data_IF_260459093306
#
_entry.id   IF_260459093306
#
_cell.length_a   1.000
_cell.length_b   1.000
_cell.length_c   1.000
_cell.angle_alpha   90.00
_cell.angle_beta   90.00
_cell.angle_gamma   90.00
#
_symmetry.space_group_name_H-M   'P 1'
#
loop_
_entity.id
_entity.type
_entity.pdbx_description
1 polymer ?
#
# COMPACT_ATOMS: atom_id res chain seq x y z
N UNK A 1 -6.11 -9.50 5.68
CA UNK A 1 -7.89 -9.13 5.09
C UNK A 1 -8.92 -10.92 5.48
N UNK A 2 -8.26 -11.76 5.00
CA UNK A 2 -9.25 -13.49 4.46
C UNK A 2 -10.32 -13.69 6.12
N UNK A 3 -9.97 -12.96 6.86
CA UNK A 3 -10.90 -13.50 8.32
C UNK A 3 -11.40 -11.93 9.14
N UNK A 4 -11.33 -11.06 8.62
CA UNK A 4 -11.81 -10.01 9.52
C UNK A 4 -13.71 -9.35 8.49
N UNK A 5 -13.88 -8.94 9.59
CA UNK A 5 -15.49 -8.37 9.28
C UNK A 5 -14.46 -7.09 8.57
N UNK A 6 -15.12 -6.47 7.27
CA UNK A 6 -14.46 -5.23 6.88
C UNK A 6 -15.93 -4.34 7.01
N UNK A 7 -16.16 -3.17 7.02
CA UNK A 7 -17.48 -2.19 7.28
C UNK A 7 -16.94 -0.98 6.46
N UNK A 8 -17.80 -0.47 5.30
CA UNK A 8 -17.30 0.56 4.87
C UNK A 8 -18.32 1.61 4.96
N UNK A 9 -18.36 2.92 5.45
CA UNK A 9 -18.90 4.04 6.09
C UNK A 9 -18.20 4.98 4.60
N UNK A 10 -19.53 5.41 4.12
CA UNK A 10 -19.17 6.46 3.20
C UNK A 10 -18.95 7.83 4.37
N UNK A 11 -18.25 9.00 4.64
CA UNK A 11 -18.07 9.83 5.34
C UNK A 11 -18.07 11.10 4.85
N UNK A 12 -18.61 11.26 3.73
CA UNK A 12 -18.50 12.46 2.65
C UNK A 12 -16.86 12.72 2.02
N UNK A 13 -16.51 14.34 2.17
CA UNK A 13 -15.29 14.90 1.56
C UNK A 13 -14.91 15.19 3.15
N UNK A 14 -13.72 14.99 4.06
CA UNK A 14 -13.23 15.54 4.93
C UNK A 14 -12.65 16.41 4.98
N UNK A 15 -11.46 15.80 3.85
CA UNK A 15 -10.40 17.19 3.67
C UNK A 15 -9.65 16.95 2.23
N UNK A 16 -8.83 17.90 1.70
CA UNK A 16 -8.44 17.72 0.26
C UNK A 16 -7.19 17.14 0.50
N UNK A 17 -7.00 15.77 -0.17
CA UNK A 17 -6.07 15.18 -0.32
C UNK A 17 -4.80 15.44 -1.52
N UNK A 18 -3.88 15.77 -1.28
CA UNK A 18 -2.39 16.21 -2.34
C UNK A 18 -1.80 14.78 -2.51
N UNK A 19 -1.95 14.22 -3.40
CA UNK A 19 -0.77 13.31 -3.74
C UNK A 19 0.02 13.48 -3.90
N UNK A 20 1.59 13.32 -3.44
CA UNK A 20 2.96 13.71 -3.76
C UNK A 20 2.70 13.50 -5.49
N UNK A 21 3.70 14.28 -6.14
CA UNK A 21 3.83 14.06 -7.65
C UNK A 21 4.49 13.06 -7.54
N UNK A 22 3.97 11.79 -8.57
CA UNK A 22 4.95 11.07 -9.15
C UNK A 22 6.08 11.08 -9.28
N UNK A 23 7.32 10.66 -8.60
CA UNK A 23 8.62 11.19 -8.53
C UNK A 23 9.16 9.90 -9.35
N UNK A 24 9.47 10.57 -10.68
CA UNK A 24 10.21 9.87 -12.33
C UNK A 24 11.51 9.43 -12.33
N UNK A 25 11.83 10.33 -11.58
CA UNK A 25 13.64 10.40 -11.02
C UNK A 25 13.88 9.68 -9.96
N UNK A 26 13.33 10.11 -8.74
CA UNK A 26 13.50 9.74 -7.62
C UNK A 26 12.88 8.41 -7.16
N UNK A 27 13.57 7.24 -7.39
CA UNK A 27 13.18 5.82 -6.66
C UNK A 27 13.45 5.65 -5.70
N UNK A 28 13.62 6.07 -4.24
CA UNK A 28 13.61 5.83 -3.20
C UNK A 28 12.70 7.15 -2.48
N UNK A 29 11.87 7.69 -3.40
CA UNK A 29 10.76 9.11 -2.61
C UNK A 29 9.56 8.43 -2.95
N UNK A 30 8.89 9.17 -2.79
CA UNK A 30 7.11 9.62 -3.04
C UNK A 30 6.45 8.10 -3.65
N UNK A 31 5.55 7.90 -4.10
CA UNK A 31 4.76 6.69 -4.39
C UNK A 31 5.80 5.44 -4.69
N UNK A 32 6.66 5.65 -5.75
CA UNK A 32 7.83 4.50 -5.83
C UNK A 32 8.22 3.84 -4.53
N UNK A 33 9.16 4.67 -3.34
CA UNK A 33 9.23 4.05 -2.59
C UNK A 33 7.57 3.51 -1.53
N UNK A 34 6.72 4.19 -1.99
CA UNK A 34 5.77 3.75 -0.65
C UNK A 34 5.39 2.35 -1.40
N UNK A 35 5.00 2.09 -3.07
CA UNK A 35 4.86 0.94 -3.56
C UNK A 35 5.60 -0.18 -3.04
N UNK A 36 6.70 -0.04 -3.38
CA UNK A 36 8.07 -0.82 -2.61
C UNK A 36 7.63 -1.36 -0.84
N UNK A 37 7.57 -0.50 -0.19
CA UNK A 37 7.58 -0.78 0.90
C UNK A 37 5.83 -1.51 1.51
N UNK A 38 4.97 -1.20 0.53
CA UNK A 38 3.33 -1.78 0.53
C UNK A 38 3.71 -3.07 0.15
N UNK A 39 4.40 -3.26 -0.97
CA UNK A 39 4.94 -4.60 -1.61
C UNK A 39 5.24 -5.66 -0.67
N UNK A 40 6.32 -5.43 0.03
CA UNK A 40 7.31 -6.05 1.34
C UNK A 40 6.79 -6.29 2.04
N UNK A 41 5.86 -5.29 2.78
CA UNK A 41 4.91 -5.39 3.91
C UNK A 41 3.98 -6.84 3.52
N UNK A 42 2.93 -6.59 2.21
CA UNK A 42 1.93 -8.06 1.67
C UNK A 42 2.89 -8.69 1.80
N UNK A 43 3.54 -9.46 0.89
CA UNK A 43 4.45 -10.42 0.77
C UNK A 43 4.93 -10.97 2.44
N UNK A 44 5.40 -10.41 2.98
CA UNK A 44 5.65 -10.53 4.73
C UNK A 44 4.19 -10.95 5.32
N UNK A 45 3.17 -10.16 4.93
CA UNK A 45 1.93 -10.83 5.46
C UNK A 45 1.28 -12.65 4.93
N UNK A 46 1.75 -12.49 3.83
CA UNK A 46 0.69 -13.48 2.93
C UNK A 46 1.66 -14.69 3.80
N UNK A 47 3.28 -14.43 3.59
CA UNK A 47 4.55 -15.38 3.98
C UNK A 47 3.86 -15.72 5.64
N UNK A 48 3.41 -15.20 6.17
CA UNK A 48 2.89 -15.54 7.32
C UNK A 48 1.75 -16.06 7.67
N UNK A 49 1.00 -16.40 6.58
CA UNK A 49 -0.07 -17.28 5.87
C UNK A 49 0.17 -18.68 5.50
N UNK A 50 1.41 -18.36 5.49
CA UNK A 50 1.66 -19.90 4.82
C UNK A 50 2.20 -19.48 3.22
N UNK A 51 1.55 -18.61 2.45
CA UNK A 51 2.44 -18.31 0.81
C UNK A 51 3.95 -18.65 0.89
N UNK A 52 4.30 -18.74 0.10
CA UNK A 52 5.91 -19.30 -0.56
C UNK A 52 5.59 -18.87 -1.97
N UNK A 53 7.03 -17.81 -1.70
CA UNK A 53 7.74 -16.77 -2.55
C UNK A 53 8.96 -17.44 -3.15
N UNK A 54 8.94 -17.54 -4.33
CA UNK A 54 10.34 -17.65 -5.33
C UNK A 54 10.58 -16.79 -6.56
N UNK A 55 11.73 -16.69 -7.38
CA UNK A 55 11.30 -15.44 -8.64
C UNK A 55 10.62 -15.76 -9.21
N UNK A 56 9.85 -16.96 -9.49
CA UNK A 56 9.17 -17.13 -10.91
C UNK A 56 7.71 -16.59 -10.35
N UNK A 57 7.02 -16.98 -8.89
CA UNK A 57 5.91 -15.94 -8.52
C UNK A 57 5.98 -14.60 -8.37
N UNK A 58 7.19 -13.82 -8.44
CA UNK A 58 7.56 -12.52 -8.70
C UNK A 58 6.76 -12.02 -10.23
N UNK A 59 7.56 -13.00 -10.78
CA UNK A 59 7.31 -12.62 -12.22
C UNK A 59 5.71 -12.73 -12.61
N UNK A 60 5.33 -13.77 -12.65
CA UNK A 60 3.98 -13.97 -12.18
C UNK A 60 3.01 -12.85 -11.88
N UNK A 61 3.76 -12.46 -10.65
CA UNK A 61 2.38 -11.22 -9.99
C UNK A 61 2.94 -10.07 -10.57
N UNK A 62 3.72 -9.61 -11.24
CA UNK A 62 3.96 -8.24 -11.69
C UNK A 62 3.55 -8.83 -13.46
N UNK A 63 3.73 -9.59 -13.53
CA UNK A 63 2.74 -9.80 -15.07
C UNK A 63 1.37 -9.85 -14.90
N UNK A 64 0.72 -10.39 -13.82
CA UNK A 64 -0.79 -10.12 -13.50
C UNK A 64 -0.87 -9.13 -13.18
N UNK A 65 -0.53 -8.26 -12.39
CA UNK A 65 -0.73 -6.87 -12.11
C UNK A 65 -0.68 -5.78 -12.85
N UNK A 66 0.59 -5.96 -14.04
CA UNK A 66 0.60 -5.18 -15.54
C UNK A 66 -0.60 -5.25 -16.43
N UNK A 67 -0.93 -6.32 -16.08
CA UNK A 67 -2.01 -6.46 -17.48
C UNK A 67 -3.81 -6.18 -16.14
N UNK A 68 -3.68 -6.41 -15.15
CA UNK A 68 -4.59 -6.23 -14.86
C UNK A 68 -4.85 -4.38 -14.88
N UNK A 69 -3.94 -3.97 -14.21
CA UNK A 69 -3.66 -2.29 -14.26
C UNK A 69 -3.95 -1.38 -15.39
N UNK A 70 -3.68 -2.23 -16.56
CA UNK A 70 -4.24 -1.58 -18.13
C UNK A 70 -5.16 -1.42 -18.24
N UNK A 71 -6.12 -2.91 -18.05
CA UNK A 71 -7.35 -2.95 -18.31
C UNK A 71 -8.17 -2.17 -17.28
N UNK A 72 -7.58 -1.63 -15.80
CA UNK A 72 -8.27 -0.41 -15.17
C UNK A 72 -8.10 0.60 -15.85
N UNK A 73 -7.22 1.16 -16.13
CA UNK A 73 -6.71 2.01 -16.94
C UNK A 73 -7.40 2.69 -18.56
N UNK A 74 -7.79 1.67 -19.14
CA UNK A 74 -8.60 1.72 -20.29
C UNK A 74 -10.13 1.66 -19.79
N UNK A 75 -10.55 1.45 -18.43
CA UNK A 75 -12.10 1.16 -18.08
C UNK A 75 -12.67 2.87 -17.77
N UNK A 76 -11.09 3.17 -16.83
CA UNK A 76 -11.44 4.90 -16.33
C UNK A 76 -11.23 5.51 -17.17
N UNK A 77 -10.57 5.84 -18.43
CA UNK A 77 -10.54 6.61 -19.88
C UNK A 77 -11.94 6.54 -20.04
N UNK A 78 -12.30 5.67 -20.47
CA UNK A 78 -13.66 5.14 -20.72
C UNK A 78 -14.55 6.01 -20.15
N UNK A 79 -14.76 5.56 -18.69
CA UNK A 79 -15.44 6.25 -17.64
C UNK A 79 -15.74 7.56 -17.94
N UNK A 80 -14.11 8.43 -17.99
CA UNK A 80 -13.48 9.89 -17.56
C UNK A 80 -14.36 10.31 -19.43
N UNK A 81 -14.29 9.51 -20.26
CA UNK A 81 -14.98 10.29 -21.70
C UNK A 81 -16.63 10.27 -21.70
N UNK A 82 -16.75 9.32 -21.12
CA UNK A 82 -18.57 9.24 -21.09
C UNK A 82 -18.91 10.33 -19.72
N UNK A 83 -18.37 10.83 -18.54
CA UNK A 83 -18.50 12.49 -18.09
C UNK A 83 -18.03 13.47 -18.73
N UNK A 84 -16.98 13.65 -19.30
CA UNK A 84 -16.78 14.64 -19.79
C UNK A 84 -15.82 15.58 -19.07
N UNK A 85 -14.56 14.25 -18.60
CA UNK A 85 -13.77 14.63 -17.38
C UNK A 85 -12.28 14.32 -18.69
N UNK A 86 -11.11 15.19 -18.24
CA UNK A 86 -9.79 14.95 -18.78
C UNK A 86 -9.49 13.61 -18.27
N UNK A 87 -8.65 13.11 -18.70
CA UNK A 87 -7.85 11.72 -18.36
C UNK A 87 -6.77 11.66 -19.10
N UNK A 88 -5.62 11.36 -18.42
CA UNK A 88 -4.22 10.92 -18.95
C UNK A 88 -3.39 10.04 -19.03
N UNK A 89 -4.19 8.99 -20.02
CA UNK A 89 -3.97 7.40 -20.59
C UNK A 89 -2.63 7.37 -20.15
N UNK A 90 -1.11 8.46 -20.72
CA UNK A 90 0.46 8.16 -20.83
C UNK A 90 0.80 7.96 -19.57
N UNK A 91 0.42 9.43 -18.25
CA UNK A 91 0.82 8.99 -17.38
C UNK A 91 0.08 8.39 -16.44
N UNK A 92 -0.60 7.76 -16.47
CA UNK A 92 -0.96 6.41 -15.61
C UNK A 92 -0.88 4.89 -16.16
N UNK A 93 -0.34 5.06 -17.30
CA UNK A 93 0.25 3.66 -17.97
C UNK A 93 1.80 3.87 -18.07
N UNK A 94 2.54 4.58 -17.68
CA UNK A 94 4.28 5.24 -16.88
C UNK A 94 3.74 4.61 -15.39
N UNK A 95 3.02 5.05 -14.52
CA UNK A 95 2.84 4.87 -13.00
C UNK A 95 2.78 3.47 -12.91
N UNK A 96 1.58 2.61 -13.86
CA UNK A 96 1.44 1.34 -14.22
C UNK A 96 2.65 0.19 -14.30
N UNK A 97 3.71 1.09 -15.19
CA UNK A 97 4.57 0.29 -15.33
C UNK A 97 5.59 0.48 -13.88
N UNK A 98 6.42 1.48 -13.83
CA UNK A 98 6.89 1.31 -12.53
C UNK A 98 6.32 0.93 -11.15
N UNK A 99 4.82 0.91 -10.81
CA UNK A 99 4.59 0.03 -9.98
C UNK A 99 4.82 -1.68 -10.29
N UNK A 100 4.70 -2.31 -11.64
CA UNK A 100 5.00 -3.28 -12.28
C UNK A 100 6.64 -3.88 -11.62
N UNK A 101 7.37 -2.50 -12.12
CA UNK A 101 9.01 -2.85 -11.61
C UNK A 101 9.04 -2.80 -10.55
N UNK A 102 8.46 -2.38 -9.42
CA UNK A 102 8.49 -2.25 -8.28
C UNK A 102 8.28 -3.47 -7.11
N UNK A 103 7.51 -4.41 -7.55
CA UNK A 103 7.27 -5.67 -7.45
C UNK A 103 8.13 -6.71 -7.73
N UNK A 104 8.95 -6.31 -8.56
CA UNK A 104 10.12 -7.33 -8.49
C UNK A 104 11.04 -6.66 -8.28
N UNK A 105 11.45 -5.43 -7.41
CA UNK A 105 12.27 -4.94 -6.32
C UNK A 105 11.88 -5.24 -4.73
N UNK A 106 10.75 -5.06 -4.31
CA UNK A 106 10.68 -5.18 -3.21
C UNK A 106 10.47 -7.05 -3.33
N UNK A 107 10.21 -7.72 -4.27
CA UNK A 107 10.74 -9.57 -4.11
C UNK A 107 11.96 -9.47 -4.14
N UNK A 108 12.59 -8.84 -4.29
CA UNK A 108 14.40 -9.17 -4.25
C UNK A 108 14.56 -9.31 -2.99
N UNK A 109 14.28 -7.78 -2.20
CA UNK A 109 14.47 -7.25 -0.91
C UNK A 109 13.76 -8.67 -0.17
N UNK A 110 12.46 -9.04 -0.31
CA UNK A 110 12.01 -9.61 0.40
C UNK A 110 12.80 -11.38 0.52
N UNK A 111 13.27 -11.70 -0.51
CA UNK A 111 13.87 -13.09 -0.64
C UNK A 111 15.75 -13.20 -0.13
N UNK A 112 16.20 -11.94 0.06
CA UNK A 112 17.43 -11.57 0.40
C UNK A 112 17.69 -11.11 1.93
N UNK A 113 16.58 -10.44 1.67
CA UNK A 113 16.59 -9.50 3.47
C UNK A 113 14.79 -9.76 3.88
N UNK A 114 14.58 -10.68 4.21
CA UNK A 114 13.13 -10.79 4.35
C UNK A 114 12.30 -10.11 5.94
N UNK A 115 13.51 -9.80 6.82
CA UNK A 115 13.79 -8.71 7.80
C UNK A 115 13.72 -7.81 8.45
N UNK A 116 14.14 -6.96 7.05
CA UNK A 116 14.21 -5.94 6.68
C UNK A 116 12.97 -4.98 6.20
N UNK A 117 12.12 -5.89 5.98
CA UNK A 117 10.39 -5.56 6.50
C UNK A 117 9.63 -5.53 7.60
N UNK A 118 8.77 -4.60 8.26
CA UNK A 118 8.55 -4.72 9.48
C UNK A 118 7.24 -5.07 9.48
N UNK A 119 6.98 -6.02 10.52
CA UNK A 119 6.43 -6.90 11.17
C UNK A 119 5.10 -6.59 11.37
N UNK A 120 4.04 -6.37 11.13
CA UNK A 120 2.92 -5.48 11.42
C UNK A 120 1.60 -6.53 12.07
N UNK A 121 2.12 -6.62 13.37
CA UNK A 121 1.32 -7.59 13.98
C UNK A 121 -0.22 -7.42 14.49
N UNK A 122 -0.94 -8.86 14.04
CA UNK A 122 -2.23 -7.88 14.59
C UNK A 122 -2.56 -7.31 16.05
N UNK A 123 -3.60 -6.73 16.15
CA UNK A 123 -4.37 -6.42 17.02
C UNK A 123 -4.41 -7.00 18.39
N UNK A 124 -4.82 -8.71 17.83
CA UNK A 124 -4.55 -9.80 18.97
C UNK A 124 -3.52 -9.66 19.72
N UNK A 125 -2.82 -10.43 18.80
CA UNK A 125 -1.09 -9.81 19.37
C UNK A 125 -0.54 -9.03 20.21
N UNK A 126 -0.61 -8.04 19.24
CA UNK A 126 -0.51 -6.64 20.31
C UNK A 126 -0.71 -6.72 21.48
N UNK A 127 -2.30 -6.75 22.08
CA UNK A 127 -2.58 -6.92 23.46
C UNK A 127 -2.45 -7.85 24.08
N UNK A 128 -2.10 -9.30 23.62
CA UNK A 128 -1.86 -10.24 24.12
C UNK A 128 -0.19 -10.14 24.69
N UNK A 129 0.58 -9.37 24.47
CA UNK A 129 1.95 -8.95 24.23
C UNK A 129 1.57 -7.98 25.82
N UNK A 130 0.88 -6.55 24.96
CA UNK A 130 1.08 -5.64 25.93
C UNK A 130 -0.84 -5.67 26.71
N UNK A 131 -1.45 -5.94 27.53
CA UNK A 131 -2.69 -6.06 28.15
C UNK A 131 -3.12 -4.49 28.02
N UNK A 132 -2.47 -3.77 28.37
CA UNK A 132 -2.69 -1.83 28.67
C UNK A 132 -2.19 -0.98 27.19
N UNK A 133 -2.01 -1.95 26.45
CA UNK A 133 -1.74 -0.73 25.18
C UNK A 133 -2.78 -0.08 24.70
N UNK A 134 -4.07 -0.08 24.88
CA UNK A 134 -5.22 0.94 24.84
C UNK A 134 -5.44 1.54 25.65
N UNK A 135 -4.88 1.81 27.34
CA UNK A 135 -4.75 3.17 28.06
C UNK A 135 -3.37 3.91 27.65
N UNK A 136 -2.10 3.32 27.41
CA UNK A 136 -1.07 3.97 26.84
C UNK A 136 -1.09 4.60 25.51
N UNK A 137 -1.99 3.88 24.59
CA UNK A 137 -2.76 4.95 23.59
C UNK A 137 -3.14 5.64 23.72
N UNK A 138 -4.60 5.91 24.65
CA UNK A 138 -5.17 7.24 24.73
C UNK A 138 -4.63 8.18 25.71
N UNK A 139 -3.68 7.58 26.78
CA UNK A 139 -2.49 8.82 27.93
C UNK A 139 -1.80 9.27 26.49
N UNK A 140 -1.39 8.79 25.08
CA UNK A 140 -0.53 9.47 24.69
C UNK A 140 -0.96 10.07 23.69
N UNK A 141 -2.80 10.50 23.00
CA UNK A 141 -3.37 10.83 22.71
C UNK A 141 -3.89 12.02 23.18
N UNK A 142 -4.00 11.30 24.64
CA UNK A 142 -4.23 13.34 25.03
C UNK A 142 -2.78 14.02 25.54
N UNK A 143 -2.16 13.73 25.98
CA UNK A 143 -0.51 14.01 25.81
C UNK A 143 -0.32 15.00 24.69
N UNK A 144 -0.65 14.28 23.40
CA UNK A 144 -0.40 15.53 22.34
C UNK A 144 -1.72 16.36 22.22
N UNK A 145 -2.95 15.93 22.81
CA UNK A 145 -3.93 17.16 22.48
C UNK A 145 -3.49 18.04 23.37
N UNK A 146 -3.12 17.92 24.80
CA UNK A 146 -2.41 18.78 25.46
C UNK A 146 -1.13 19.93 25.35
N UNK A 147 -0.48 19.40 23.88
CA UNK A 147 0.79 20.20 23.41
C UNK A 147 0.43 20.60 22.49
N UNK A 148 -0.97 20.72 21.53
CA UNK A 148 -1.17 21.19 20.57
C UNK A 148 -2.29 21.84 20.75
N UNK A 149 -3.26 22.31 22.09
CA UNK A 149 -4.25 22.95 22.76
C UNK A 149 -3.77 24.29 23.25
N UNK A 150 -2.58 24.70 22.28
CA UNK A 150 -1.56 26.37 22.86
C UNK A 150 -2.36 27.39 21.65
#
# INVERSE_FOLDING_TARGET
YANNRLCQVDIADVYDHKHQKLSRRDQEAGLSKMSIDISKALFRKLATQGAVFNKGTFRTLKASYFRIALDFVETYNNDAIMNGLDFDTHEEEEAVEMFARNIIKAGKVFLNQPMETPFIPSWNRVVSAMPDVFERILEAVEADHDEFAV
#
